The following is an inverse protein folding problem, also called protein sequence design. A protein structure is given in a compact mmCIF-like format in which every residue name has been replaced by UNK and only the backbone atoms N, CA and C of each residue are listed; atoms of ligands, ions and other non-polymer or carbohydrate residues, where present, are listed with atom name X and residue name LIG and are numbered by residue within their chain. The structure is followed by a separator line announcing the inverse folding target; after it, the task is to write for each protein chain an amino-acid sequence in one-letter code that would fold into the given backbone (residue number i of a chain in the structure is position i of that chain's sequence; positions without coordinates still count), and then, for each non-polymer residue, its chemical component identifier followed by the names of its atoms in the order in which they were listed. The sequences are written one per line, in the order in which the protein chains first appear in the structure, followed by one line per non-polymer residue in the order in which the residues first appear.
data_IF_210864962605
#
_entry.id   IF_210864962605
#
_cell.length_a   1.000
_cell.length_b   1.000
_cell.length_c   1.000
_cell.angle_alpha   90.00
_cell.angle_beta   90.00
_cell.angle_gamma   90.00
#
_symmetry.space_group_name_H-M   'P 1'
#
loop_
_entity.id
_entity.type
_entity.pdbx_description
1 polymer ?
#
# COMPACT_ATOMS: atom_id res chain seq x y z
N UNK A 1 19.92 -12.62 -18.85
CA UNK A 1 18.66 -12.97 -19.55
C UNK A 1 17.52 -11.99 -19.29
N UNK A 2 16.42 -12.38 -20.54
CA UNK A 2 16.19 -10.90 -20.30
C UNK A 2 14.92 -10.86 -19.58
N UNK A 3 14.34 -9.67 -18.82
CA UNK A 3 13.59 -9.40 -17.93
C UNK A 3 12.27 -10.07 -18.18
N UNK A 4 11.56 -10.17 -19.27
CA UNK A 4 10.73 -10.31 -20.27
C UNK A 4 9.96 -11.83 -19.26
N UNK A 5 11.32 -13.08 -19.24
CA UNK A 5 10.90 -14.11 -18.60
C UNK A 5 10.27 -14.11 -17.54
N UNK A 6 11.35 -13.86 -16.35
CA UNK A 6 10.67 -13.17 -14.93
C UNK A 6 9.53 -13.05 -15.15
N UNK A 7 9.27 -12.10 -15.56
CA UNK A 7 7.67 -11.29 -15.67
C UNK A 7 6.76 -11.63 -15.81
N UNK A 8 6.86 -12.65 -17.17
CA UNK A 8 5.85 -13.28 -17.73
C UNK A 8 5.46 -14.87 -16.15
N UNK A 9 6.55 -15.35 -15.62
CA UNK A 9 6.42 -16.33 -14.98
C UNK A 9 6.30 -15.78 -13.87
N UNK A 10 6.29 -14.57 -13.09
CA UNK A 10 5.55 -14.10 -12.14
C UNK A 10 3.93 -13.85 -12.22
N UNK A 11 3.59 -12.84 -13.49
CA UNK A 11 2.14 -13.02 -14.13
C UNK A 11 1.79 -14.43 -14.17
N UNK A 12 2.01 -15.28 -14.88
CA UNK A 12 1.44 -16.82 -14.90
C UNK A 12 1.33 -17.37 -13.48
N UNK A 13 2.07 -17.19 -12.08
CA UNK A 13 1.86 -17.77 -11.27
C UNK A 13 0.76 -16.78 -10.50
N UNK A 14 0.71 -15.41 -10.57
CA UNK A 14 -0.14 -14.65 -9.77
C UNK A 14 -1.42 -14.95 -10.91
N UNK A 15 -1.64 -15.34 -11.81
CA UNK A 15 -3.21 -15.64 -12.40
C UNK A 15 -3.22 -17.24 -11.96
N UNK A 16 -2.61 -18.24 -12.37
CA UNK A 16 -2.95 -19.16 -11.29
C UNK A 16 -3.12 -19.78 -9.76
N UNK A 17 -2.62 -18.56 -9.03
CA UNK A 17 -3.12 -18.09 -8.06
C UNK A 17 -4.48 -17.68 -7.46
N UNK A 18 -5.52 -16.64 -9.08
CA UNK A 18 -6.23 -16.30 -8.52
C UNK A 18 -7.39 -17.49 -9.05
N UNK A 19 -6.84 -18.64 -10.04
CA UNK A 19 -8.24 -18.82 -10.59
C UNK A 19 -8.30 -20.95 -9.45
N UNK A 20 -7.77 -20.76 -8.68
CA UNK A 20 -7.51 -22.35 -7.43
C UNK A 20 -8.81 -21.72 -6.62
N UNK A 21 -9.54 -22.41 -6.85
CA UNK A 21 -10.51 -23.31 -5.19
C UNK A 21 -10.71 -21.97 -3.95
N UNK A 22 -11.61 -21.67 -4.17
CA UNK A 22 -11.94 -20.30 -3.28
C UNK A 22 -12.79 -21.17 -1.92
N UNK A 23 -12.26 -21.55 -0.72
CA UNK A 23 -13.05 -21.91 0.40
C UNK A 23 -14.20 -20.84 0.82
N UNK A 24 -15.09 -20.97 1.12
CA UNK A 24 -16.22 -20.07 1.39
C UNK A 24 -15.62 -19.49 3.19
N UNK A 25 -15.50 -18.18 3.10
CA UNK A 25 -14.92 -17.60 4.51
C UNK A 25 -16.32 -17.28 4.90
N UNK A 26 -16.41 -17.54 6.42
CA UNK A 26 -17.70 -17.15 7.41
C UNK A 26 -17.47 -15.62 6.87
N UNK A 27 -19.15 -15.33 6.66
CA UNK A 27 -19.47 -13.91 6.87
C UNK A 27 -19.10 -12.85 7.28
N UNK A 28 -18.45 -12.09 7.56
CA UNK A 28 -18.00 -10.77 8.43
C UNK A 28 -19.63 -10.65 9.25
N UNK A 29 -19.00 -10.45 11.01
CA UNK A 29 -20.32 -9.77 11.54
C UNK A 29 -20.54 -8.59 11.17
N UNK A 30 -22.01 -8.65 10.32
CA UNK A 30 -22.52 -7.42 10.33
C UNK A 30 -21.81 -6.85 9.18
N UNK A 31 -21.77 -7.03 8.11
CA UNK A 31 -21.68 -5.93 6.65
C UNK A 31 -23.37 -5.68 6.33
N UNK A 32 -23.32 -4.14 7.16
CA UNK A 32 -24.46 -3.90 6.97
C UNK A 32 -24.48 -3.18 5.38
N UNK A 33 -25.58 -2.39 4.67
CA UNK A 33 -25.40 -1.41 3.13
C UNK A 33 -24.44 -0.27 4.06
N UNK A 34 -24.79 0.60 4.57
CA UNK A 34 -23.54 1.40 5.38
C UNK A 34 -22.18 0.90 5.13
N UNK A 35 -22.25 -0.27 5.89
CA UNK A 35 -20.42 -0.40 6.10
C UNK A 35 -19.93 -0.57 4.96
N UNK A 36 -20.35 -1.68 3.72
CA UNK A 36 -19.95 -1.99 2.29
C UNK A 36 -20.06 -0.20 1.73
N UNK A 37 -21.06 0.47 1.51
CA UNK A 37 -20.99 1.66 0.46
C UNK A 37 -19.33 2.85 1.29
N UNK A 38 -19.29 2.07 2.56
CA UNK A 38 -18.18 3.22 3.20
C UNK A 38 -16.52 2.41 2.94
N UNK A 39 -16.71 1.46 2.45
CA UNK A 39 -15.78 0.28 2.47
C UNK A 39 -15.23 0.73 0.59
N UNK A 40 -16.42 1.35 -0.22
CA UNK A 40 -16.21 1.37 -1.69
C UNK A 40 -15.80 3.03 -1.51
N UNK A 41 -16.26 3.78 -0.84
CA UNK A 41 -15.61 5.33 -0.70
C UNK A 41 -14.37 5.50 -0.94
N UNK A 42 -14.32 4.30 0.55
CA UNK A 42 -12.55 4.50 1.44
C UNK A 42 -11.70 3.94 0.46
N UNK A 43 -12.08 2.72 -0.58
CA UNK A 43 -11.18 2.20 -1.92
C UNK A 43 -10.92 3.37 -2.82
N UNK A 44 -12.31 3.80 -3.10
CA UNK A 44 -11.64 5.08 -4.36
C UNK A 44 -11.16 6.21 -4.20
N UNK A 45 -11.14 6.57 -2.61
CA UNK A 45 -10.43 7.38 -2.21
C UNK A 45 -8.92 7.03 -2.43
N UNK A 46 -8.22 5.41 -2.34
CA UNK A 46 -6.80 4.94 -2.10
C UNK A 46 -6.65 4.92 -3.41
N UNK A 47 -7.85 4.21 -4.41
CA UNK A 47 -7.37 3.83 -5.83
C UNK A 47 -7.24 5.21 -6.32
N UNK A 48 -7.83 6.24 -6.59
CA UNK A 48 -7.59 7.66 -7.31
C UNK A 48 -6.85 8.59 -6.87
N UNK A 49 -6.34 8.40 -6.04
CA UNK A 49 -5.03 9.49 -5.34
C UNK A 49 -3.98 8.45 -5.65
N UNK A 50 -4.30 7.10 -5.33
CA UNK A 50 -2.73 6.35 -5.92
C UNK A 50 -2.69 6.52 -7.38
N UNK A 51 -3.93 6.27 -8.69
CA UNK A 51 -3.73 6.49 -9.80
C UNK A 51 -2.99 7.97 -9.93
N UNK A 52 -3.63 8.85 -9.42
CA UNK A 52 -3.16 10.63 -9.99
C UNK A 52 -1.33 10.64 -9.44
N UNK A 53 -1.23 9.57 -8.44
CA UNK A 53 0.19 9.67 -7.84
C UNK A 53 0.73 8.78 -9.08
N UNK A 54 0.72 7.67 -9.55
CA UNK A 54 1.22 6.65 -10.82
C UNK A 54 1.49 7.57 -11.74
N UNK A 55 0.36 7.90 -12.27
CA UNK A 55 0.42 8.75 -14.01
C UNK A 55 0.84 10.14 -13.85
N UNK A 56 0.59 10.94 -12.69
CA UNK A 56 1.05 12.41 -12.68
C UNK A 56 2.07 12.98 -11.57
N UNK A 57 2.77 11.96 -11.05
CA UNK A 57 3.92 12.28 -10.22
C UNK A 57 3.98 13.76 -9.87
N UNK A 58 4.88 14.77 -10.93
CA UNK A 58 4.70 15.83 -10.96
C UNK A 58 3.60 16.89 -10.44
N UNK A 59 2.61 16.37 -11.24
CA UNK A 59 1.13 17.04 -11.09
C UNK A 59 1.02 17.28 -9.16
N UNK A 60 0.83 15.87 -9.19
CA UNK A 60 0.89 15.30 -7.32
C UNK A 60 2.08 16.02 -6.52
N UNK A 61 3.18 15.60 -6.69
CA UNK A 61 4.39 16.92 -6.26
C UNK A 61 3.87 18.58 -6.22
N UNK A 62 3.65 18.81 -7.22
CA UNK A 62 3.42 20.25 -7.41
C UNK A 62 2.55 20.46 -6.22
N UNK A 63 1.34 19.88 -6.35
CA UNK A 63 0.22 20.33 -5.56
C UNK A 63 0.70 20.93 -4.09
N UNK A 64 1.72 20.54 -3.58
CA UNK A 64 2.26 20.66 -2.55
C UNK A 64 3.43 21.34 -2.65
N UNK A 65 3.69 22.10 -3.74
CA UNK A 65 5.05 23.04 -3.64
C UNK A 65 6.21 22.25 -3.64
N UNK A 66 6.72 20.86 -3.75
CA UNK A 66 7.57 20.38 -3.86
C UNK A 66 8.15 20.04 -5.23
N UNK A 67 9.21 19.63 -5.01
CA UNK A 67 10.26 19.88 -5.81
C UNK A 67 10.60 18.25 -6.83
N UNK A 68 10.55 18.48 -8.41
CA UNK A 68 9.94 16.81 -9.26
C UNK A 68 11.23 16.40 -9.64
N UNK A 69 12.34 16.33 -9.01
CA UNK A 69 13.44 15.27 -9.49
C UNK A 69 12.99 14.16 -10.04
N UNK A 70 13.80 13.69 -10.27
CA UNK A 70 14.08 11.98 -10.82
C UNK A 70 13.79 10.88 -9.54
N UNK A 71 14.13 11.36 -8.39
CA UNK A 71 13.93 10.21 -7.08
C UNK A 71 12.25 10.38 -6.53
N UNK A 72 12.18 11.74 -6.80
CA UNK A 72 11.03 12.32 -5.98
C UNK A 72 9.90 11.71 -7.18
N UNK A 73 9.81 11.55 -8.40
CA UNK A 73 8.79 11.41 -9.17
C UNK A 73 8.84 9.95 -9.21
N UNK A 74 9.59 9.08 -9.11
CA UNK A 74 9.51 7.37 -8.71
C UNK A 74 9.41 7.25 -7.22
N UNK A 75 9.49 7.94 -6.29
CA UNK A 75 9.10 7.53 -5.20
C UNK A 75 7.97 7.93 -4.77
N UNK A 76 7.39 9.17 -5.58
CA UNK A 76 5.56 9.22 -5.48
C UNK A 76 4.81 8.29 -6.41
N UNK A 77 5.29 8.23 -7.43
CA UNK A 77 4.77 6.48 -8.36
C UNK A 77 4.80 5.40 -7.25
N UNK A 78 6.01 5.14 -6.78
CA UNK A 78 5.63 4.10 -5.10
C UNK A 78 4.51 4.40 -4.45
N UNK A 79 4.20 5.27 -3.88
CA UNK A 79 3.27 5.64 -3.07
C UNK A 79 1.64 5.33 -3.62
N UNK A 80 1.58 5.59 -4.99
CA UNK A 80 0.60 5.44 -5.50
C UNK A 80 0.46 4.20 -5.91
N UNK A 81 1.63 2.89 -6.84
CA UNK A 81 0.97 1.53 -6.44
C UNK A 81 0.48 1.13 -5.13
N UNK A 82 1.13 1.80 -3.92
CA UNK A 82 0.70 0.96 -2.63
C UNK A 82 -0.99 1.65 -2.40
N UNK A 83 -1.48 2.88 -2.66
CA UNK A 83 -2.50 2.98 -2.49
C UNK A 83 -3.25 2.53 -3.31
N UNK A 84 -3.15 1.94 -4.54
CA UNK A 84 -4.06 1.10 -5.69
C UNK A 84 -4.27 -0.25 -4.78
N UNK A 85 -2.90 -0.75 -4.61
CA UNK A 85 -2.48 -1.88 -3.26
C UNK A 85 -3.86 -1.90 -2.42
N UNK A 86 -3.51 -0.99 -1.65
CA UNK A 86 -4.69 -0.57 -0.28
C UNK A 86 -6.04 -0.75 -0.94
N UNK A 87 -6.44 0.10 -1.95
CA UNK A 87 -7.58 -0.26 -2.37
C UNK A 87 -8.52 -1.71 -2.35
N UNK A 88 -7.19 -2.18 -3.57
CA UNK A 88 -7.76 -3.67 -3.72
C UNK A 88 -7.96 -4.62 -2.35
N UNK A 89 -7.14 -4.51 -1.31
CA UNK A 89 -7.06 -4.93 0.02
C UNK A 89 -8.43 -4.70 0.36
N UNK A 90 -9.28 -3.44 0.62
CA UNK A 90 -10.24 -2.99 1.33
C UNK A 90 -11.57 -3.51 0.85
N UNK A 91 -11.18 -3.61 -0.84
CA UNK A 91 -12.50 -3.99 -1.65
C UNK A 91 -12.55 -5.40 -1.36
N UNK A 92 -11.46 -6.50 -0.96
CA UNK A 92 -11.31 -7.78 -0.68
C UNK A 92 -11.44 -8.08 0.82
N UNK A 93 -11.59 -7.14 1.45
CA UNK A 93 -11.95 -6.97 3.04
C UNK A 93 -13.38 -7.39 3.03
N UNK A 94 -14.36 -7.02 2.07
CA UNK A 94 -15.97 -7.86 2.55
C UNK A 94 -16.18 -9.05 2.72
N UNK A 95 -15.15 -9.47 1.84
CA UNK A 95 -15.26 -11.17 1.84
C UNK A 95 -14.30 -12.28 3.13
N UNK A 96 -14.13 -10.97 4.03
CA UNK A 96 -13.79 -11.60 5.17
C UNK A 96 -11.82 -12.18 5.03
N UNK A 97 -11.35 -11.68 6.56
CA UNK A 97 -10.37 -11.63 6.87
C UNK A 97 -9.01 -12.91 5.77
N UNK A 98 -9.64 -13.87 5.48
CA UNK A 98 -8.47 -14.45 4.68
C UNK A 98 -8.75 -14.65 3.36
N UNK A 99 -9.57 -14.00 2.59
CA UNK A 99 -9.74 -13.46 1.02
C UNK A 99 -9.20 -12.03 0.86
N UNK A 100 -9.25 -10.89 2.16
CA UNK A 100 -8.68 -10.28 2.28
C UNK A 100 -7.20 -10.59 2.61
N UNK A 101 -6.56 -11.01 2.98
CA UNK A 101 -5.17 -11.93 3.62
C UNK A 101 -4.53 -12.06 2.02
N UNK A 102 -5.34 -13.20 1.48
CA UNK A 102 -4.78 -13.96 0.18
C UNK A 102 -4.62 -12.78 -1.44
N UNK A 103 -5.97 -11.95 -1.12
CA UNK A 103 -5.56 -10.84 -2.42
C UNK A 103 -4.82 -9.88 -2.09
N UNK A 104 -4.34 -9.18 -0.84
CA UNK A 104 -3.33 -8.20 -0.51
C UNK A 104 -1.60 -8.69 -0.99
N UNK A 105 -1.49 -10.27 -0.38
CA UNK A 105 -0.13 -10.61 -0.70
C UNK A 105 0.41 -10.85 -2.18
N UNK A 106 -0.86 -11.17 -2.96
CA UNK A 106 -1.27 -11.36 -4.61
C UNK A 106 -0.87 -9.70 -4.92
N UNK A 107 -1.40 -8.76 -4.55
CA UNK A 107 -1.72 -7.65 -5.04
C UNK A 107 -0.62 -6.92 -4.51
N UNK A 108 0.14 -7.55 -3.38
CA UNK A 108 1.75 -6.95 -2.91
C UNK A 108 2.45 -7.74 -4.05
N UNK A 109 2.32 -8.52 -4.08
CA UNK A 109 4.19 -9.61 -5.31
C UNK A 109 3.65 -8.77 -7.17
N UNK A 110 2.04 -7.95 -7.43
CA UNK A 110 2.24 -7.50 -8.99
C UNK A 110 2.30 -5.92 -8.27
N UNK A 111 2.56 -4.91 -6.70
CA UNK A 111 2.88 -4.15 -6.99
C UNK A 111 4.57 -3.95 -6.75
N UNK A 112 4.66 -5.23 -6.20
CA UNK A 112 6.03 -5.27 -6.47
C UNK A 112 7.13 -5.03 -7.75
N UNK A 113 6.03 -6.22 -8.72
CA UNK A 113 6.66 -6.37 -9.93
C UNK A 113 6.52 -5.27 -10.65
N UNK A 114 5.64 -4.57 -11.27
CA UNK A 114 5.12 -3.12 -11.81
C UNK A 114 6.16 -2.58 -11.07
N UNK A 115 7.11 -2.11 -9.59
CA UNK A 115 7.58 -1.27 -9.19
C UNK A 115 9.39 -1.78 -9.43
N UNK A 116 8.83 -2.62 -10.09
CA UNK A 116 10.80 -3.05 -10.80
C UNK A 116 11.33 -2.08 -11.33
N UNK A 117 10.20 -1.93 -13.01
CA UNK A 117 10.87 -1.04 -13.50
C UNK A 117 11.07 1.01 -13.42
N UNK A 118 10.34 1.10 -11.81
CA UNK A 118 10.31 2.43 -11.20
C UNK A 118 11.37 2.51 -10.92
N UNK A 119 12.00 1.43 -10.31
CA UNK A 119 13.45 1.48 -9.36
C UNK A 119 14.26 1.52 -10.49
N UNK A 120 14.53 0.86 -11.22
CA UNK A 120 15.77 0.87 -12.21
C UNK A 120 16.37 2.22 -12.24
N UNK A 121 15.27 3.29 -12.78
CA UNK A 121 15.64 4.53 -12.69
C UNK A 121 16.79 5.14 -11.68
N UNK A 122 16.64 4.18 -10.40
CA UNK A 122 17.10 4.27 -9.57
C UNK A 122 18.56 3.74 -9.08
N UNK A 123 18.58 3.26 -10.20
CA UNK A 123 19.78 1.57 -10.30
C UNK A 123 19.61 0.86 -9.24
N UNK A 124 18.66 -0.03 -8.46
CA UNK A 124 18.30 -0.73 -7.97
C UNK A 124 18.52 -2.10 -8.88
N UNK A 125 19.75 -2.78 -8.06
CA UNK A 125 19.50 -4.35 -8.30
C UNK A 125 18.25 -4.99 -8.60
N UNK A 126 17.61 -5.27 -10.30
CA UNK A 126 16.43 -6.03 -10.82
C UNK A 126 16.37 -7.21 -9.93
N UNK A 127 17.59 -8.21 -9.90
CA UNK A 127 17.47 -9.14 -8.99
C UNK A 127 17.07 -9.30 -7.86
N UNK A 128 16.85 -8.31 -6.86
CA UNK A 128 16.39 -8.58 -5.28
C UNK A 128 15.00 -8.28 -5.19
N UNK A 129 14.45 -7.66 -5.86
CA UNK A 129 12.92 -7.56 -5.85
C UNK A 129 12.33 -9.37 -6.51
N UNK A 130 12.74 -10.08 -7.34
CA UNK A 130 12.05 -11.31 -7.88
C UNK A 130 12.13 -12.36 -6.37
N UNK A 131 13.15 -12.63 -5.81
CA UNK A 131 12.53 -13.71 -4.56
C UNK A 131 11.40 -12.65 -3.74
N UNK A 132 10.87 -11.22 -3.43
CA UNK A 132 9.68 -11.27 -2.97
C UNK A 132 8.35 -11.31 -3.79
N UNK A 133 8.79 -11.35 -4.80
CA UNK A 133 7.12 -11.11 -5.87
C UNK A 133 7.16 -12.84 -5.59
N UNK A 134 7.71 -13.89 -6.06
CA UNK A 134 7.45 -15.24 -6.09
C UNK A 134 7.12 -15.99 -4.76
N UNK A 135 7.59 -15.41 -3.40
CA UNK A 135 7.23 -15.25 -1.83
C UNK A 135 5.91 -15.06 -1.80
N UNK A 136 5.60 -14.00 -2.13
CA UNK A 136 4.36 -13.19 -1.76
C UNK A 136 3.25 -13.72 -2.93
N UNK A 137 3.65 -14.24 -4.19
CA UNK A 137 2.49 -14.40 -4.69
C UNK A 137 2.41 -16.22 -4.55
N UNK A 138 3.27 -16.67 -3.88
CA UNK A 138 3.19 -17.90 -2.95
C UNK A 138 1.96 -18.32 -1.61
N UNK A 139 2.93 -17.11 -1.26
CA UNK A 139 1.64 -17.21 0.37
C UNK A 139 0.30 -16.67 0.27
N UNK A 140 0.11 -15.74 -0.91
CA UNK A 140 -1.01 -15.06 -1.10
C UNK A 140 -2.08 -16.22 -1.55
N UNK A 141 -1.52 -17.35 -2.63
CA UNK A 141 -2.01 -18.38 -3.05
C UNK A 141 -2.61 -19.22 -2.18
N UNK A 142 -1.03 -19.71 -0.94
CA UNK A 142 -1.21 -20.34 -0.05
C UNK A 142 -2.76 -19.85 1.31
N UNK A 143 -2.13 -18.86 1.43
CA UNK A 143 -4.21 -17.81 2.28
C UNK A 143 -5.09 -18.17 2.08
N UNK A 144 -5.09 -18.11 0.34
CA UNK A 144 -6.52 -18.22 -0.24
C UNK A 144 -7.24 -20.01 -0.29
N UNK A 145 -6.10 -20.69 0.02
CA UNK A 145 -6.10 -22.05 -0.11
C UNK A 145 -6.32 -22.55 1.61
N UNK A 146 -6.35 -21.22 2.34
CA UNK A 146 -6.48 -21.93 3.53
C UNK A 146 -5.47 -22.65 4.42
N UNK A 147 -3.74 -22.68 3.80
CA UNK A 147 -2.84 -23.48 3.76
C UNK A 147 -2.52 -22.71 5.13
N UNK A 148 -1.89 -21.19 4.97
CA UNK A 148 -1.13 -20.00 6.10
C UNK A 148 -2.79 -19.17 6.28
N UNK A 149 -2.29 -18.73 7.56
CA UNK A 149 -3.50 -18.28 8.28
C UNK A 149 -3.16 -16.36 7.46
N UNK A 150 -4.26 -15.78 7.99
CA UNK A 150 -4.57 -14.22 7.19
C UNK A 150 -3.19 -13.37 8.40
N UNK A 151 -2.94 -13.91 9.39
CA UNK A 151 -2.00 -12.84 10.60
C UNK A 151 -0.69 -12.79 9.38
N UNK A 152 0.06 -13.39 8.95
CA UNK A 152 1.27 -13.05 8.30
C UNK A 152 0.94 -11.71 7.07
N UNK A 153 -0.14 -12.35 6.25
CA UNK A 153 -0.30 -10.73 5.56
C UNK A 153 -0.42 -9.20 6.32
N UNK A 154 -1.13 -8.93 7.03
CA UNK A 154 -1.64 -8.05 8.55
C UNK A 154 0.05 -7.70 8.82
N UNK A 155 1.04 -9.01 9.22
CA UNK A 155 2.68 -8.84 10.27
C UNK A 155 3.71 -8.30 8.91
N UNK A 156 3.43 -8.44 7.45
CA UNK A 156 4.11 -8.63 6.47
C UNK A 156 3.93 -6.63 6.33
N UNK A 157 2.62 -6.42 5.99
CA UNK A 157 2.58 -5.15 6.02
C UNK A 157 2.90 -3.85 6.61
N UNK A 158 2.46 -4.25 7.90
CA UNK A 158 2.88 -3.67 9.40
C UNK A 158 4.40 -3.52 9.47
N UNK A 159 5.20 -4.83 8.90
CA UNK A 159 6.58 -4.34 9.27
C UNK A 159 7.40 -3.94 8.48
N UNK A 160 6.41 -4.03 7.04
CA UNK A 160 7.43 -3.40 5.96
C UNK A 160 7.44 -2.31 5.96
N UNK A 161 6.17 -2.12 6.13
CA UNK A 161 5.90 -0.54 6.34
C UNK A 161 6.17 0.25 7.06
N UNK A 162 6.33 -0.02 8.37
CA UNK A 162 6.94 0.68 9.06
C UNK A 162 8.03 0.65 9.06
N UNK A 163 9.00 -0.39 8.79
CA UNK A 163 10.32 0.46 8.61
C UNK A 163 10.74 1.51 7.42
N UNK A 164 9.78 1.28 6.89
CA UNK A 164 9.72 1.82 5.64
C UNK A 164 9.72 3.47 5.74
N UNK A 165 8.60 3.71 6.54
CA UNK A 165 7.84 4.66 7.09
C UNK A 165 9.11 5.45 7.99
N UNK A 166 9.37 4.75 9.11
CA UNK A 166 10.30 5.30 10.09
C UNK A 166 12.09 5.10 9.47
N UNK A 167 12.17 4.54 8.64
CA UNK A 167 13.77 4.61 8.40
C UNK A 167 13.70 4.20 7.34
N UNK A 168 13.52 5.44 6.19
CA UNK A 168 13.45 5.23 4.89
C UNK A 168 14.91 5.36 4.23
N UNK A 169 15.70 6.09 5.14
CA UNK A 169 17.44 6.11 4.70
C UNK A 169 17.91 4.54 4.55
N UNK A 170 17.73 3.83 5.68
CA UNK A 170 17.92 2.33 5.88
C UNK A 170 17.22 1.58 4.80
N UNK A 171 15.90 2.15 4.27
CA UNK A 171 15.67 1.49 3.49
C UNK A 171 15.94 1.26 2.08
N UNK A 172 16.62 2.96 1.69
CA UNK A 172 16.85 3.06 0.60
C UNK A 172 18.54 2.20 0.43
N UNK A 173 19.34 2.35 1.25
CA UNK A 173 20.73 1.99 1.58
C UNK A 173 20.71 0.47 1.38
N UNK A 174 19.77 -0.20 2.33
CA UNK A 174 20.24 -1.87 2.95
C UNK A 174 18.95 -2.77 2.79
N UNK A 175 17.99 -2.14 2.10
CA UNK A 175 16.63 -2.81 1.43
C UNK A 175 16.68 -2.91 0.34
N UNK A 176 16.88 -1.56 -0.08
CA UNK A 176 16.40 -1.30 -1.92
C UNK A 176 18.03 -1.34 -2.71
N UNK A 177 19.10 -1.15 -1.30
CA UNK A 177 20.46 -0.95 -2.63
C UNK A 177 20.43 -0.18 -3.34
N UNK A 178 19.85 0.87 -2.98
CA UNK A 178 19.82 1.95 -4.15
C UNK A 178 21.29 2.64 -4.29
N UNK A 179 21.40 2.61 -5.58
CA UNK A 179 22.74 3.20 -6.12
C UNK A 179 22.88 4.66 -6.24
N UNK A 180 21.82 5.21 -6.82
CA UNK A 180 22.06 6.62 -7.19
C UNK A 180 21.22 7.41 -5.47
N UNK A 181 21.91 8.98 -5.48
CA UNK A 181 21.21 9.55 -4.65
C UNK A 181 19.87 9.83 -4.96
N UNK A 182 19.08 10.07 -3.81
CA UNK A 182 17.45 10.22 -3.65
C UNK A 182 17.71 11.66 -3.15
N UNK A 183 17.09 12.26 -3.02
CA UNK A 183 16.36 13.43 -2.69
C UNK A 183 15.82 13.77 -1.58
N UNK A 184 15.62 14.79 -0.81
CA UNK A 184 14.94 14.59 0.35
C UNK A 184 13.90 14.73 0.36
N UNK A 185 12.86 15.00 -0.86
CA UNK A 185 11.35 14.83 -1.35
C UNK A 185 11.32 13.26 -1.35
N UNK A 186 12.59 12.87 -2.67
CA UNK A 186 12.63 11.24 -2.80
C UNK A 186 12.11 10.34 -1.70
N UNK A 187 13.18 10.41 -0.28
CA UNK A 187 13.18 10.07 1.11
C UNK A 187 11.29 10.03 1.39
N UNK A 188 11.02 11.65 1.39
CA UNK A 188 10.03 11.68 2.19
C UNK A 188 8.79 11.33 1.46
N UNK A 189 8.85 10.95 0.04
CA UNK A 189 7.77 10.31 -0.33
C UNK A 189 7.78 8.62 -0.07
N UNK A 190 9.25 8.06 -0.61
CA UNK A 190 9.23 6.80 0.22
C UNK A 190 8.85 6.29 1.97
N UNK A 191 8.31 7.26 2.87
CA UNK A 191 8.65 7.27 4.03
C UNK A 191 6.98 7.08 3.94
N UNK A 192 6.34 8.52 2.96
CA UNK A 192 4.52 7.95 2.93
C UNK A 192 4.41 6.93 1.88
N UNK A 193 5.36 6.18 1.21
CA UNK A 193 4.66 5.04 0.52
C UNK A 193 4.92 4.04 1.37
N UNK A 194 5.91 4.07 2.54
CA UNK A 194 5.74 2.97 3.96
C UNK A 194 4.48 2.93 4.81
N UNK A 195 4.09 4.24 4.55
CA UNK A 195 2.77 4.72 5.11
C UNK A 195 1.45 4.20 5.29
N UNK A 196 0.97 4.35 3.74
CA UNK A 196 0.23 3.27 2.92
C UNK A 196 0.34 1.86 3.17
N UNK A 197 1.25 1.24 2.88
CA UNK A 197 1.42 0.21 3.59
C UNK A 197 0.77 -0.19 5.25
N UNK A 198 1.31 0.90 6.31
CA UNK A 198 1.16 0.73 7.26
C UNK A 198 -0.62 0.85 7.49
N UNK A 199 -1.08 1.44 6.74
CA UNK A 199 -2.37 2.22 7.14
C UNK A 199 -3.12 0.64 6.01
N UNK A 200 -2.36 0.17 5.16
CA UNK A 200 -3.32 -1.43 4.81
C UNK A 200 -3.13 -2.44 5.73
N UNK A 201 -2.14 -2.87 6.62
CA UNK A 201 -1.84 -3.86 7.51
C UNK A 201 -2.59 -3.46 8.33
N UNK A 202 -2.87 -2.14 9.19
CA UNK A 202 -4.24 -1.81 10.33
C UNK A 202 -5.43 -2.02 9.96
N UNK A 203 -5.80 -2.34 8.54
CA UNK A 203 -7.13 -2.94 7.93
C UNK A 203 -6.95 -4.25 8.48
N UNK A 204 -6.01 -4.87 7.73
CA UNK A 204 -5.84 -6.52 7.59
C UNK A 204 -5.96 -7.00 9.20
N UNK A 205 -4.99 -5.92 10.12
CA UNK A 205 -4.81 -6.27 11.93
C UNK A 205 -6.09 -6.49 12.39
N UNK A 206 -7.23 -5.41 12.34
CA UNK A 206 -8.11 -5.01 11.96
C UNK A 206 -9.39 -6.50 11.95
N UNK A 207 -9.02 -6.97 10.75
CA UNK A 207 -10.40 -8.03 10.26
C UNK A 207 -9.68 -9.38 11.03
N UNK A 208 -8.49 -9.64 11.25
CA UNK A 208 -7.45 -11.00 11.30
C UNK A 208 -7.90 -11.02 13.06
N UNK A 209 -8.24 -9.92 13.79
CA UNK A 209 -8.73 -9.60 15.29
C UNK A 209 -10.14 -9.89 15.27
N UNK A 210 -11.11 -10.19 13.93
CA UNK A 210 -12.22 -10.05 14.17
C UNK A 210 -12.98 -9.00 14.87
N UNK A 211 -12.57 -7.69 14.35
CA UNK A 211 -13.23 -6.73 14.44
C UNK A 211 -14.52 -6.12 12.96
N UNK A 212 -15.12 -5.55 13.22
CA UNK A 212 -16.26 -5.41 11.99
C UNK A 212 -16.11 -4.95 11.24
N UNK A 213 -16.13 -4.53 9.68
CA UNK A 213 -15.36 -4.03 8.36
C UNK A 213 -15.77 -2.53 8.89
N UNK A 214 -17.11 -1.78 9.74
CA UNK A 214 -16.42 -0.33 9.73
C UNK A 214 -15.23 0.05 10.83
N UNK A 215 -15.12 -0.81 12.13
CA UNK A 215 -13.93 -0.53 12.62
C UNK A 215 -12.59 -0.52 12.14
N UNK A 216 -12.62 -1.68 11.16
CA UNK A 216 -11.60 -1.78 10.56
C UNK A 216 -11.11 -0.51 9.37
N UNK A 217 -12.41 -0.27 8.66
CA UNK A 217 -12.29 0.89 8.09
C UNK A 217 -12.01 2.09 8.58
N UNK A 218 -12.53 2.41 10.23
CA UNK A 218 -12.17 3.62 11.02
C UNK A 218 -10.78 3.54 11.24
N UNK A 219 -9.88 2.38 11.82
CA UNK A 219 -8.35 2.29 11.83
C UNK A 219 -7.86 2.91 11.26
N UNK A 220 -8.21 2.06 9.51
CA UNK A 220 -7.10 2.35 8.58
C UNK A 220 -6.98 3.95 8.42
N UNK A 221 -8.88 4.48 8.05
CA UNK A 221 -8.26 5.77 7.89
C UNK A 221 -8.11 6.97 8.91
N UNK A 222 -8.16 6.69 10.30
CA UNK A 222 -7.39 7.31 11.74
C UNK A 222 -6.03 6.96 11.45
N UNK A 223 -5.06 5.93 10.92
CA UNK A 223 -3.81 5.56 10.80
C UNK A 223 -3.11 6.49 9.79
N UNK A 224 -4.32 6.56 8.88
CA UNK A 224 -4.07 7.35 7.53
C UNK A 224 -4.26 8.95 7.77
N UNK A 225 -4.97 9.53 8.53
CA UNK A 225 -5.43 10.73 9.03
C UNK A 225 -3.87 10.83 10.16
N UNK A 226 -2.87 9.96 10.62
CA UNK A 226 -2.13 10.47 11.24
C UNK A 226 -0.84 10.63 11.08
N UNK A 227 -0.52 9.61 9.61
CA UNK A 227 0.14 9.68 9.08
C UNK A 227 0.73 10.80 8.25
N UNK A 228 -0.59 11.26 7.35
CA UNK A 228 -0.46 12.60 6.75
C UNK A 228 -0.56 13.47 7.38
N UNK A 229 -0.84 13.94 8.70
CA UNK A 229 -0.58 15.11 9.79
C UNK A 229 0.82 15.21 10.16
N UNK A 230 1.57 14.16 10.34
CA UNK A 230 3.18 13.79 10.34
C UNK A 230 3.69 14.41 9.28
N UNK A 231 3.23 13.69 8.40
CA UNK A 231 3.74 14.27 6.67
C UNK A 231 3.95 15.65 6.92
N UNK A 232 2.79 16.75 6.93
CA UNK A 232 2.51 17.81 6.86
C UNK A 232 3.17 18.68 7.59
N UNK A 233 3.48 17.91 8.87
CA UNK A 233 4.13 18.59 9.87
C UNK A 233 5.31 18.68 10.48
N UNK A 234 6.05 17.81 9.81
CA UNK A 234 7.41 16.96 10.10
C UNK A 234 8.14 16.89 9.25
N UNK A 235 7.73 17.10 7.58
CA UNK A 235 8.25 16.40 6.48
C UNK A 235 8.05 17.83 5.33
N UNK A 236 7.02 17.96 5.11
CA UNK A 236 6.37 19.52 3.94
C UNK A 236 7.23 20.61 4.64
N UNK A 237 7.06 20.53 5.86
CA UNK A 237 7.79 22.04 6.39
C UNK A 237 9.20 21.96 6.25
N UNK A 238 9.89 21.19 6.11
CA UNK A 238 11.43 21.00 6.13
C UNK A 238 11.78 20.92 4.22
N UNK A 239 10.75 20.71 3.91
CA UNK A 239 11.58 20.45 2.03
C UNK A 239 10.40 21.92 1.88
N UNK A 240 10.24 22.88 2.73
CA UNK A 240 9.26 24.35 1.64
C UNK A 240 8.52 24.16 0.92
N UNK A 241 7.33 23.14 1.21
CA UNK A 241 6.07 23.02 0.71
C UNK A 241 5.16 23.24 1.20
N UNK A 242 3.75 23.23 0.74
CA UNK A 242 2.79 23.67 0.71
C UNK A 242 1.90 22.41 2.12
N UNK A 243 1.54 22.88 3.49
CA UNK A 243 1.39 21.93 4.25
C UNK A 243 -0.28 21.66 4.08
N UNK A 244 -0.85 22.50 3.71
CA UNK A 244 -2.59 22.44 3.35
C UNK A 244 -3.23 21.22 2.32
N UNK A 245 -2.63 20.14 1.81
CA UNK A 245 -2.87 19.65 0.95
C UNK A 245 -2.70 18.15 1.83
N UNK A 246 -1.97 18.46 3.12
CA UNK A 246 -1.38 17.25 3.69
C UNK A 246 -2.55 16.98 5.24
N UNK A 247 -2.76 18.66 5.64
CA UNK A 247 -4.27 18.80 6.39
C UNK A 247 -5.49 18.63 6.16
N UNK A 248 -5.72 18.51 4.70
CA UNK A 248 -7.11 18.33 4.49
C UNK A 248 -7.21 17.10 3.84
N UNK A 249 -6.22 16.38 3.69
CA UNK A 249 -5.97 14.66 3.72
C UNK A 249 -6.32 14.28 4.97
N UNK A 250 -5.63 15.08 6.22
CA UNK A 250 -5.60 14.21 7.50
C UNK A 250 -7.09 14.22 8.25
N UNK A 251 -7.57 15.34 7.44
CA UNK A 251 -9.28 15.88 8.18
C UNK A 251 -10.14 15.11 7.12
N UNK A 252 -10.07 14.83 6.23
CA UNK A 252 -10.76 13.85 5.07
C UNK A 252 -10.80 12.56 5.76
N UNK A 253 -9.44 11.87 5.88
CA UNK A 253 -9.44 10.82 6.63
C UNK A 253 -10.32 10.34 7.84
N UNK A 254 -9.86 11.95 8.91
CA UNK A 254 -10.73 11.57 9.97
C UNK A 254 -12.26 11.45 10.36
N UNK A 255 -12.45 12.31 9.04
CA UNK A 255 -13.85 12.25 8.61
C UNK A 255 -14.36 11.35 8.13
N UNK A 256 -14.01 10.32 7.18
CA UNK A 256 -14.36 8.89 6.92
C UNK A 256 -14.22 8.12 8.19
N UNK A 257 -12.84 7.92 8.52
CA UNK A 257 -12.89 7.40 10.22
C UNK A 257 -14.21 7.37 11.03
N UNK A 258 -15.00 9.22 11.16
CA UNK A 258 -15.71 9.18 12.26
C UNK A 258 -16.79 8.42 11.68
N UNK A 259 -17.20 8.54 10.42
CA UNK A 259 -18.53 8.40 9.34
C UNK A 259 -18.59 6.72 9.39
N UNK A 260 -17.80 5.79 9.75
CA UNK A 260 -17.39 4.52 9.59
C UNK A 260 -18.27 3.88 11.13
N UNK A 261 -17.73 4.74 12.14
CA UNK A 261 -17.89 4.05 13.35
C UNK A 261 -19.65 4.81 13.80
N UNK A 262 -20.07 5.57 13.06
CA UNK A 262 -22.02 6.09 13.53
C UNK A 262 -22.37 5.44 12.29
#
# INVERSE_FOLDING_TARGET
MSSAACTLLATLATTAAMQTGQRPSPPLRAASPRASMLTNVGAGIFAVSGALAWVAPGQSLANYGLATDASALVTMRAVGCWRICGAAVLLAGTRGPSHAAGVSLVAAALTTLVSVANWDVLSRPLGNQIPGVVLLSILGKLTLGGRVGPRWAAGVYLLLGGLIWAAPTSTIQDVYEIQKPVSDVGRSMLSLSGGALVSTGVFLAGLVRGLALPQCLALTFATDAALALKWALLEVSSLGGAKVGGFLWAISSLAVAALSLA
#
